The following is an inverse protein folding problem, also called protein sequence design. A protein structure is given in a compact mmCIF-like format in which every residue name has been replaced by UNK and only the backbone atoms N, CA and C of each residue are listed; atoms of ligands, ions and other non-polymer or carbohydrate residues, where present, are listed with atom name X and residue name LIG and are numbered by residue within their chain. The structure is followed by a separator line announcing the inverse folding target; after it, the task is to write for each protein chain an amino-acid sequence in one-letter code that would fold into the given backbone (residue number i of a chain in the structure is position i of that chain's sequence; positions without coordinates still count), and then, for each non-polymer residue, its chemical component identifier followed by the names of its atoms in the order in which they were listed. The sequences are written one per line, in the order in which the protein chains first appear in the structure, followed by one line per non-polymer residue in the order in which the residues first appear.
data_IF_617729571046
#
_entry.id   IF_617729571046
#
_cell.length_a   1.000
_cell.length_b   1.000
_cell.length_c   1.000
_cell.angle_alpha   90.00
_cell.angle_beta   90.00
_cell.angle_gamma   90.00
#
_symmetry.space_group_name_H-M   'P 1'
#
loop_
_entity.id
_entity.type
_entity.pdbx_description
1 polymer ?
#
# COMPACT_ATOMS: atom_id res chain seq x y z
N UNK A 1 -29.51 -49.25 12.10
CA UNK A 1 -30.07 -48.13 11.93
C UNK A 1 -30.02 -47.06 12.37
N UNK A 2 -28.86 -45.42 11.27
CA UNK A 2 -28.87 -45.13 11.74
C UNK A 2 -29.58 -43.67 11.96
N UNK A 3 -29.33 -42.77 12.86
CA UNK A 3 -30.12 -41.84 13.34
C UNK A 3 -30.38 -41.16 12.43
N UNK A 4 -31.60 -40.62 11.31
CA UNK A 4 -31.91 -39.85 10.58
C UNK A 4 -31.57 -38.01 10.92
N UNK A 5 -30.57 -38.04 9.66
CA UNK A 5 -30.06 -36.56 9.46
C UNK A 5 -31.24 -35.33 10.06
N UNK A 6 -31.25 -34.19 10.42
CA UNK A 6 -32.11 -33.30 10.44
C UNK A 6 -32.03 -32.18 9.38
N UNK A 7 -31.01 -32.59 8.59
CA UNK A 7 -30.85 -31.28 7.15
C UNK A 7 -30.36 -32.17 6.23
N UNK A 8 -30.87 -32.26 5.11
CA UNK A 8 -29.84 -32.98 3.98
C UNK A 8 -29.50 -32.08 3.02
N UNK A 9 -29.54 -30.59 2.95
CA UNK A 9 -28.85 -29.86 2.08
C UNK A 9 -27.78 -28.85 2.42
N UNK A 10 -27.10 -28.13 1.98
CA UNK A 10 -25.73 -27.44 2.61
C UNK A 10 -26.55 -25.96 3.16
N UNK A 11 -27.38 -24.88 2.62
CA UNK A 11 -28.41 -24.36 3.14
C UNK A 11 -29.29 -24.38 3.77
N UNK A 12 -29.74 -25.47 4.14
CA UNK A 12 -30.35 -25.84 5.46
C UNK A 12 -29.11 -25.95 6.32
N UNK A 13 -28.39 -26.05 6.46
CA UNK A 13 -27.32 -26.46 7.75
C UNK A 13 -26.74 -25.22 7.38
N UNK A 14 -26.61 -23.97 6.78
CA UNK A 14 -25.90 -22.57 7.08
C UNK A 14 -27.29 -21.90 7.81
N UNK A 15 -28.71 -21.95 7.14
CA UNK A 15 -29.47 -21.45 7.74
C UNK A 15 -29.76 -21.71 9.51
N UNK A 16 -29.68 -23.04 10.08
CA UNK A 16 -30.12 -23.71 10.89
C UNK A 16 -28.84 -23.37 12.02
N UNK A 17 -27.34 -23.31 11.37
CA UNK A 17 -26.53 -22.06 12.14
C UNK A 17 -26.60 -21.11 12.54
N UNK A 18 -27.47 -20.43 11.34
CA UNK A 18 -27.63 -18.90 11.29
C UNK A 18 -28.48 -18.26 12.63
N UNK A 19 -29.89 -19.28 12.61
CA UNK A 19 -30.71 -19.58 13.69
C UNK A 19 -30.21 -19.68 15.04
N UNK A 20 -29.40 -20.20 15.30
CA UNK A 20 -29.03 -21.02 16.10
C UNK A 20 -28.25 -20.02 17.20
N UNK A 21 -27.06 -18.93 15.35
CA UNK A 21 -26.60 -18.18 16.68
C UNK A 21 -27.44 -16.78 16.74
N UNK A 22 -28.27 -16.34 15.96
CA UNK A 22 -29.07 -15.72 16.28
C UNK A 22 -29.64 -15.44 17.41
N UNK A 23 -30.62 -16.98 17.92
CA UNK A 23 -30.61 -17.08 19.48
C UNK A 23 -29.80 -17.09 20.73
N UNK A 24 -28.89 -17.58 20.32
CA UNK A 24 -27.75 -17.11 21.17
C UNK A 24 -27.29 -16.40 21.57
N UNK A 25 -27.05 -15.10 20.26
CA UNK A 25 -26.64 -14.03 20.63
C UNK A 25 -27.73 -12.74 21.30
N UNK A 26 -29.36 -13.32 21.00
CA UNK A 26 -30.04 -12.46 21.42
C UNK A 26 -30.31 -12.92 23.38
N UNK A 27 -30.13 -13.91 23.38
CA UNK A 27 -30.31 -14.41 24.83
C UNK A 27 -28.97 -14.15 25.68
N UNK A 28 -27.67 -13.76 25.05
CA UNK A 28 -26.45 -13.39 25.62
C UNK A 28 -25.62 -11.76 25.41
N UNK A 29 -26.73 -10.87 24.58
CA UNK A 29 -26.30 -9.68 24.50
C UNK A 29 -25.69 -8.83 25.59
N UNK A 30 -26.77 -8.84 26.11
CA UNK A 30 -26.26 -8.06 27.47
C UNK A 30 -24.85 -8.23 28.35
N UNK A 31 -24.27 -9.76 28.12
CA UNK A 31 -23.43 -10.44 28.76
C UNK A 31 -22.23 -9.80 27.56
N UNK A 32 -22.38 -9.99 26.63
CA UNK A 32 -21.19 -9.46 25.74
C UNK A 32 -21.58 -7.70 25.57
N UNK A 33 -22.07 -7.32 25.86
CA UNK A 33 -21.88 -5.67 25.57
C UNK A 33 -21.44 -5.48 26.81
N UNK A 34 -21.29 -5.87 28.35
CA UNK A 34 -20.66 -5.67 29.30
C UNK A 34 -19.29 -5.93 29.08
N UNK A 35 -18.94 -7.37 28.52
CA UNK A 35 -17.74 -7.39 28.05
C UNK A 35 -16.85 -6.73 27.25
N UNK A 36 -17.46 -6.16 26.15
CA UNK A 36 -16.96 -5.31 25.35
C UNK A 36 -16.68 -3.96 26.17
N UNK A 37 -17.29 -3.75 26.86
CA UNK A 37 -17.70 -2.12 27.62
C UNK A 37 -16.31 -2.47 29.10
N UNK A 38 -16.21 -3.44 29.41
CA UNK A 38 -14.96 -3.72 30.16
C UNK A 38 -13.53 -3.96 29.59
N UNK A 39 -13.69 -4.37 28.06
CA UNK A 39 -12.56 -4.19 27.36
C UNK A 39 -11.85 -2.79 26.80
N UNK A 40 -12.76 -2.30 26.28
CA UNK A 40 -12.67 -0.43 25.96
C UNK A 40 -12.32 0.01 27.20
N UNK A 41 -12.74 -0.30 28.52
CA UNK A 41 -12.22 0.79 29.52
C UNK A 41 -11.23 0.75 29.89
N UNK A 42 -10.85 -1.22 30.13
CA UNK A 42 -9.19 -1.68 29.92
C UNK A 42 -7.75 -1.07 29.38
N UNK A 43 -8.73 -0.73 28.00
CA UNK A 43 -7.69 -0.73 26.69
C UNK A 43 -7.61 1.09 26.72
N UNK A 44 -8.49 1.72 27.47
CA UNK A 44 -8.24 3.15 27.23
C UNK A 44 -6.90 3.56 28.30
N UNK A 45 -6.00 4.13 27.76
CA UNK A 45 -4.66 4.35 28.71
C UNK A 45 -5.14 4.91 29.77
N UNK A 46 -4.58 5.35 31.28
CA UNK A 46 -5.43 5.69 32.02
C UNK A 46 -4.91 7.15 31.91
N UNK A 47 -5.28 8.01 31.45
CA UNK A 47 -4.97 9.29 31.55
C UNK A 47 -4.43 9.66 33.10
N UNK A 48 -3.35 9.78 33.47
CA UNK A 48 -2.51 10.32 34.66
C UNK A 48 -3.14 11.59 34.88
N UNK A 49 -4.03 12.06 36.09
CA UNK A 49 -4.48 13.20 36.56
C UNK A 49 -3.37 14.07 37.37
N UNK A 50 -1.61 13.95 36.84
CA UNK A 50 -0.90 14.53 36.86
C UNK A 50 -0.71 14.74 35.66
N UNK A 51 -1.55 15.94 34.92
CA UNK A 51 -1.11 17.07 34.05
C UNK A 51 0.02 18.14 34.96
N UNK A 52 1.27 18.35 35.00
CA UNK A 52 1.62 19.23 35.13
C UNK A 52 0.91 20.33 34.08
N UNK A 53 0.85 21.82 35.00
CA UNK A 53 0.55 22.45 34.12
C UNK A 53 1.74 22.34 32.77
N UNK A 54 1.30 21.99 31.18
CA UNK A 54 2.65 22.17 30.21
C UNK A 54 2.40 23.53 29.50
N UNK A 55 3.56 24.38 30.07
CA UNK A 55 3.90 25.65 29.77
C UNK A 55 3.04 25.51 28.36
N UNK A 56 2.57 26.61 28.45
CA UNK A 56 1.86 27.20 26.92
C UNK A 56 2.91 27.00 26.11
N UNK A 57 2.73 26.15 24.78
CA UNK A 57 3.81 26.36 23.76
C UNK A 57 3.94 27.46 23.10
N UNK A 58 4.76 28.12 22.75
CA UNK A 58 4.60 29.50 22.10
C UNK A 58 4.31 29.53 20.58
N UNK A 59 2.45 30.21 20.51
CA UNK A 59 1.67 30.10 19.34
C UNK A 59 2.72 30.80 18.72
N UNK A 60 3.22 29.86 17.27
CA UNK A 60 3.03 30.37 15.98
C UNK A 60 2.32 31.06 15.05
N UNK A 61 2.53 31.87 14.53
CA UNK A 61 1.99 33.40 13.40
C UNK A 61 1.51 31.90 12.57
N UNK A 62 0.92 32.48 11.45
CA UNK A 62 -0.32 31.68 10.83
C UNK A 62 1.09 31.76 9.39
N UNK A 63 2.02 32.49 9.21
CA UNK A 63 2.48 32.39 8.11
C UNK A 63 3.95 31.21 8.68
N UNK A 64 4.48 31.54 10.04
CA UNK A 64 5.80 30.54 10.83
C UNK A 64 5.03 29.25 10.59
N UNK A 65 3.63 28.61 10.66
CA UNK A 65 2.80 27.60 10.96
C UNK A 65 2.98 27.12 9.56
N UNK A 66 2.25 28.23 8.54
CA UNK A 66 2.58 27.71 7.11
C UNK A 66 4.04 26.90 6.59
N UNK A 67 5.02 27.96 6.64
CA UNK A 67 6.65 27.46 6.76
C UNK A 67 6.93 26.52 6.90
N UNK A 68 6.27 25.89 8.45
CA UNK A 68 7.25 24.88 9.20
C UNK A 68 6.10 23.57 8.19
N UNK A 69 4.57 23.84 8.19
CA UNK A 69 4.14 22.64 7.78
C UNK A 69 4.67 22.65 6.37
N UNK A 70 5.51 23.61 5.22
CA UNK A 70 5.64 23.31 3.92
C UNK A 70 7.06 22.42 4.23
N UNK A 71 8.23 22.98 4.93
CA UNK A 71 9.04 22.05 5.55
C UNK A 71 8.94 20.48 5.48
N UNK A 72 8.01 20.91 6.93
CA UNK A 72 7.27 19.29 7.12
C UNK A 72 7.39 18.24 5.82
N UNK A 73 6.68 18.47 5.19
CA UNK A 73 6.21 17.80 3.73
C UNK A 73 7.40 18.24 2.56
N UNK A 74 8.26 18.53 2.87
CA UNK A 74 8.55 18.81 1.82
C UNK A 74 9.99 17.76 2.10
N UNK A 75 10.37 18.03 3.59
CA UNK A 75 11.23 16.79 3.89
C UNK A 75 10.67 15.07 4.30
N UNK A 76 9.54 15.18 4.58
CA UNK A 76 8.51 13.85 4.01
C UNK A 76 8.75 13.12 2.49
N UNK A 77 8.67 14.10 1.68
CA UNK A 77 8.91 13.87 0.30
C UNK A 77 10.79 13.42 0.06
N UNK A 78 11.09 13.82 0.08
CA UNK A 78 13.05 13.15 0.77
C UNK A 78 12.83 12.01 1.36
N UNK A 79 12.02 12.26 2.06
CA UNK A 79 11.94 10.35 2.61
C UNK A 79 11.04 9.92 2.07
N UNK A 80 10.40 9.79 1.25
CA UNK A 80 9.75 9.10 -0.12
C UNK A 80 10.35 8.74 -0.94
N UNK A 81 11.32 9.70 -0.86
CA UNK A 81 12.25 9.28 -2.55
C UNK A 81 13.55 8.19 -1.91
N UNK A 82 13.84 8.57 -0.87
CA UNK A 82 14.96 7.42 -0.33
C UNK A 82 13.97 6.20 -0.03
N UNK A 83 12.92 5.91 0.26
CA UNK A 83 12.35 4.58 -0.16
C UNK A 83 12.27 4.42 -1.58
N UNK A 84 11.80 5.28 -2.48
CA UNK A 84 11.44 4.78 -3.37
C UNK A 84 13.04 4.02 -4.13
N UNK A 85 13.99 4.49 -3.63
CA UNK A 85 15.94 4.33 -3.82
C UNK A 85 15.75 2.78 -3.19
N UNK A 86 15.97 2.80 -1.89
CA UNK A 86 15.98 1.80 -1.23
C UNK A 86 14.69 0.26 -1.91
N UNK A 87 13.27 0.96 -2.16
CA UNK A 87 12.65 -0.20 -2.81
C UNK A 87 13.48 -0.89 -4.17
N UNK A 88 14.25 -0.04 -4.81
CA UNK A 88 14.61 -0.18 -6.57
C UNK A 88 16.17 -1.10 -5.98
N UNK A 89 16.40 -1.00 -4.49
CA UNK A 89 17.42 -1.58 -4.39
C UNK A 89 18.71 -0.83 -5.23
N UNK A 90 19.19 0.34 -4.64
CA UNK A 90 20.23 1.40 -5.56
C UNK A 90 20.00 1.13 -7.54
N UNK A 91 19.24 0.33 -8.05
CA UNK A 91 19.31 0.20 -9.05
C UNK A 91 18.52 1.48 -10.28
N UNK A 92 18.63 0.79 -11.06
CA UNK A 92 17.84 2.42 -12.50
C UNK A 92 16.88 1.44 -12.59
N UNK A 93 15.86 2.19 -13.05
CA UNK A 93 14.44 1.82 -13.23
C UNK A 93 14.42 0.52 -14.09
N UNK A 94 14.70 0.85 -15.22
CA UNK A 94 15.39 -0.67 -16.39
C UNK A 94 15.87 -1.62 -16.06
N UNK A 95 16.79 -1.57 -14.81
CA UNK A 95 17.70 -2.96 -14.18
C UNK A 95 16.83 -3.27 -12.90
N UNK A 96 15.98 -2.57 -12.42
CA UNK A 96 15.10 -3.30 -11.03
C UNK A 96 14.56 -4.23 -12.06
N UNK A 97 13.14 -3.35 -13.17
CA UNK A 97 12.30 -4.51 -14.42
C UNK A 97 12.83 -5.70 -14.46
N UNK A 98 14.43 -5.24 -15.08
CA UNK A 98 14.82 -6.48 -15.76
C UNK A 98 15.38 -7.74 -14.45
N UNK A 99 15.33 -7.22 -13.25
CA UNK A 99 15.63 -8.41 -12.23
C UNK A 99 14.18 -9.06 -11.60
N UNK A 100 13.30 -8.09 -11.77
CA UNK A 100 12.24 -8.78 -11.61
C UNK A 100 11.48 -9.54 -12.47
N UNK A 101 11.85 -9.63 -14.21
CA UNK A 101 12.03 -10.67 -15.08
C UNK A 101 12.72 -11.60 -14.89
N UNK A 102 14.03 -11.74 -14.50
CA UNK A 102 15.21 -12.52 -14.16
C UNK A 102 14.31 -13.37 -12.55
N UNK A 103 14.17 -12.40 -11.82
CA UNK A 103 13.20 -13.43 -10.94
C UNK A 103 11.83 -14.46 -10.64
N UNK A 104 11.13 -13.84 -11.81
CA UNK A 104 9.93 -14.66 -12.71
C UNK A 104 10.10 -15.95 -12.81
N UNK A 105 11.75 -15.36 -14.26
CA UNK A 105 12.18 -16.69 -14.78
C UNK A 105 12.40 -17.96 -14.25
N UNK A 106 13.27 -17.48 -12.38
CA UNK A 106 13.46 -18.23 -11.81
C UNK A 106 12.62 -19.26 -10.93
N UNK A 107 11.65 -18.60 -11.00
CA UNK A 107 10.18 -18.70 -9.63
C UNK A 107 9.17 -19.35 -10.47
N UNK A 108 8.95 -19.31 -12.18
CA UNK A 108 8.16 -20.07 -12.66
C UNK A 108 8.50 -21.52 -12.46
N UNK A 109 10.11 -22.00 -12.50
CA UNK A 109 10.01 -23.56 -12.76
C UNK A 109 9.69 -23.91 -11.30
N UNK A 110 9.14 -23.48 -10.18
CA UNK A 110 9.05 -24.04 -9.01
C UNK A 110 7.27 -23.61 -9.30
N UNK A 111 7.09 -22.76 -9.01
CA UNK A 111 5.43 -22.40 -8.53
C UNK A 111 5.27 -21.03 -9.65
N UNK A 112 4.26 -21.15 -10.54
CA UNK A 112 3.69 -19.77 -11.68
C UNK A 112 2.92 -18.79 -10.79
N UNK A 113 2.35 -19.29 -9.79
CA UNK A 113 1.35 -18.52 -9.22
C UNK A 113 2.18 -17.26 -8.02
N UNK A 114 3.38 -17.89 -7.19
CA UNK A 114 4.29 -17.11 -6.82
C UNK A 114 5.38 -16.78 -7.51
N UNK A 115 5.27 -16.93 -8.40
CA UNK A 115 6.10 -16.15 -9.24
C UNK A 115 5.28 -14.74 -10.04
N UNK A 116 4.26 -14.90 -9.94
CA UNK A 116 2.90 -13.56 -10.47
C UNK A 116 3.01 -12.93 -9.40
N UNK A 117 2.79 -13.55 -7.97
CA UNK A 117 2.44 -12.83 -6.79
C UNK A 117 3.93 -11.92 -6.23
N UNK A 118 5.04 -12.59 -7.14
CA UNK A 118 6.35 -11.61 -6.66
C UNK A 118 5.95 -10.52 -7.17
N UNK A 119 5.70 -10.39 -8.60
CA UNK A 119 5.23 -8.97 -9.72
C UNK A 119 4.58 -8.13 -8.73
N UNK A 120 3.11 -8.85 -8.67
CA UNK A 120 2.10 -8.29 -7.41
C UNK A 120 2.49 -7.31 -6.74
N UNK A 121 3.32 -8.10 -5.83
CA UNK A 121 4.38 -7.32 -4.26
C UNK A 121 4.54 -6.10 -4.76
N UNK A 122 5.54 -6.36 -5.79
CA UNK A 122 6.19 -4.86 -5.81
C UNK A 122 5.28 -3.83 -6.39
N UNK A 123 3.99 -4.23 -6.93
CA UNK A 123 3.08 -2.95 -7.53
C UNK A 123 2.51 -2.53 -6.16
N UNK A 124 2.23 -3.67 -5.26
CA UNK A 124 1.40 -2.67 -3.66
C UNK A 124 2.30 -1.76 -3.36
N UNK A 125 3.93 -2.31 -3.19
CA UNK A 125 4.82 -1.33 -2.87
C UNK A 125 4.77 -0.18 -3.16
N UNK A 126 4.93 0.31 -4.44
CA UNK A 126 5.28 1.65 -5.13
C UNK A 126 3.72 1.90 -5.17
N UNK A 127 2.35 1.41 -4.88
CA UNK A 127 1.74 1.70 -4.69
C UNK A 127 1.13 2.32 -3.44
N UNK A 128 1.66 1.78 -2.35
CA UNK A 128 1.83 2.64 -0.98
C UNK A 128 2.45 4.01 -0.85
N UNK A 129 3.42 3.69 -1.85
CA UNK A 129 3.87 5.15 -1.82
C UNK A 129 3.57 5.89 -2.75
N UNK A 130 3.21 6.37 -3.63
CA UNK A 130 2.63 7.27 -4.66
C UNK A 130 1.01 7.39 -4.17
N UNK A 131 0.50 6.85 -2.76
CA UNK A 131 -0.71 7.24 -2.03
C UNK A 131 -0.24 8.14 -1.26
N UNK A 132 1.22 7.70 -0.75
CA UNK A 132 1.81 8.88 0.70
C UNK A 132 2.05 10.00 -0.31
N UNK A 133 3.01 9.79 -1.69
CA UNK A 133 3.21 11.01 -2.07
C UNK A 133 1.89 11.90 -3.09
N UNK A 134 0.71 11.57 -3.28
CA UNK A 134 -0.43 12.14 -3.51
C UNK A 134 -0.67 12.78 -2.96
N UNK A 135 -0.92 12.30 -0.88
CA UNK A 135 -1.24 13.61 0.18
C UNK A 135 -0.63 14.33 0.46
N UNK A 136 1.12 14.28 0.36
CA UNK A 136 2.07 15.40 0.63
C UNK A 136 1.89 16.18 -0.47
N UNK A 137 1.43 15.89 -2.32
CA UNK A 137 1.47 17.12 -3.19
C UNK A 137 0.04 17.78 -2.57
N UNK A 138 -0.91 16.87 -2.57
CA UNK A 138 -2.27 17.84 -2.36
C UNK A 138 -1.90 19.01 -1.07
N UNK A 139 -1.22 18.33 0.21
CA UNK A 139 -0.97 19.34 1.19
C UNK A 139 0.25 20.69 0.86
N UNK A 140 1.25 20.52 -0.01
CA UNK A 140 2.06 21.38 -0.67
C UNK A 140 0.93 22.04 -1.46
N UNK A 141 0.37 21.45 -2.42
CA UNK A 141 -0.24 22.56 -3.69
C UNK A 141 -1.23 23.21 -3.13
N UNK A 142 -2.10 23.14 -1.45
CA UNK A 142 -2.67 24.03 -0.94
C UNK A 142 -1.84 25.21 0.38
N UNK A 143 -0.85 24.80 0.55
CA UNK A 143 0.03 25.51 1.09
C UNK A 143 1.10 26.82 0.34
N UNK A 144 1.74 26.09 -0.82
CA UNK A 144 2.56 27.21 -2.04
C UNK A 144 1.97 27.49 -2.91
N UNK A 145 1.10 26.51 -3.75
CA UNK A 145 0.34 26.60 -5.02
C UNK A 145 1.32 26.01 -5.64
N UNK A 146 0.95 25.74 -6.81
CA UNK A 146 1.41 24.49 -8.38
C UNK A 146 2.77 25.21 -9.14
N UNK A 147 3.42 26.28 -8.55
CA UNK A 147 4.44 27.33 -9.41
C UNK A 147 5.54 27.24 -8.38
N UNK A 148 5.48 26.57 -6.63
CA UNK A 148 6.58 26.33 -5.61
C UNK A 148 7.18 25.11 -6.46
N UNK A 149 8.32 24.99 -6.11
CA UNK A 149 9.53 24.17 -6.16
C UNK A 149 9.39 23.03 -5.46
N UNK A 150 9.19 22.77 -4.00
CA UNK A 150 8.45 21.58 -3.18
C UNK A 150 7.34 21.11 -3.79
N UNK A 151 6.29 21.88 -4.62
CA UNK A 151 5.56 20.93 -5.06
C UNK A 151 5.76 20.28 -6.80
N UNK A 152 6.47 20.83 -7.09
CA UNK A 152 7.36 20.39 -8.75
C UNK A 152 7.94 19.18 -8.33
N UNK A 153 9.04 19.32 -7.87
CA UNK A 153 9.79 18.31 -6.84
C UNK A 153 9.00 16.78 -6.37
N UNK A 154 7.61 17.10 -5.47
CA UNK A 154 6.96 16.35 -5.54
C UNK A 154 5.94 15.51 -6.24
N UNK A 155 5.83 16.37 -7.19
CA UNK A 155 5.08 15.87 -8.67
C UNK A 155 5.74 15.06 -9.71
N UNK A 156 7.00 15.66 -10.15
CA UNK A 156 7.98 14.81 -10.49
C UNK A 156 8.45 13.49 -9.87
N UNK A 157 8.41 13.64 -8.73
CA UNK A 157 8.72 11.90 -8.03
C UNK A 157 7.38 11.08 -8.24
N UNK A 158 6.38 11.93 -7.89
CA UNK A 158 5.19 10.94 -8.51
C UNK A 158 4.75 10.64 -9.64
N UNK A 159 5.35 11.14 -10.21
CA UNK A 159 5.25 11.11 -12.32
C UNK A 159 6.17 9.94 -12.04
N UNK A 160 7.33 9.96 -11.49
CA UNK A 160 8.32 8.82 -11.45
C UNK A 160 7.79 7.42 -11.35
N UNK A 161 7.16 7.49 -10.04
CA UNK A 161 6.59 6.29 -9.03
C UNK A 161 5.57 5.79 -9.96
N UNK A 162 4.79 6.57 -10.71
CA UNK A 162 3.29 6.39 -11.58
C UNK A 162 4.14 5.26 -12.73
N UNK A 163 4.43 6.19 -13.28
CA UNK A 163 5.48 5.38 -14.86
C UNK A 163 6.08 3.88 -14.34
N UNK A 164 7.11 3.90 -13.06
CA UNK A 164 7.13 2.35 -12.44
C UNK A 164 6.03 1.59 -12.11
N UNK A 165 4.91 2.38 -11.65
CA UNK A 165 3.74 1.50 -11.23
C UNK A 165 3.70 0.83 -12.58
N UNK A 166 3.35 1.83 -13.79
CA UNK A 166 2.42 0.99 -15.06
C UNK A 166 3.49 0.33 -16.05
N UNK A 167 4.63 0.14 -15.84
CA UNK A 167 5.57 -0.84 -16.32
C UNK A 167 5.45 -1.81 -15.74
N UNK A 168 5.56 -2.21 -14.21
CA UNK A 168 5.21 -3.60 -13.70
C UNK A 168 3.96 -3.63 -13.82
N UNK A 169 2.78 -3.04 -13.58
CA UNK A 169 1.81 -3.90 -14.21
C UNK A 169 1.43 -4.25 -15.48
N UNK A 170 2.23 -3.50 -16.86
CA UNK A 170 1.89 -4.02 -18.07
C UNK A 170 2.86 -5.98 -17.86
N UNK A 171 4.40 -5.33 -17.29
CA UNK A 171 4.51 -6.40 -17.12
C UNK A 171 3.52 -7.99 -16.41
N UNK A 172 3.03 -7.42 -15.33
CA UNK A 172 2.30 -8.39 -14.57
C UNK A 172 1.25 -9.15 -15.53
N UNK A 173 0.43 -7.79 -16.63
CA UNK A 173 -0.72 -8.23 -17.02
C UNK A 173 -0.15 -8.79 -18.35
N UNK A 174 0.91 -9.15 -18.98
CA UNK A 174 1.77 -10.36 -19.95
C UNK A 174 2.06 -11.38 -19.13
N UNK A 175 2.49 -11.58 -17.83
CA UNK A 175 3.02 -12.44 -17.44
C UNK A 175 1.61 -13.34 -17.13
N UNK A 176 0.62 -12.66 -16.93
CA UNK A 176 -0.71 -13.13 -16.47
C UNK A 176 -1.37 -13.97 -17.94
N UNK A 177 -1.13 -13.54 -19.11
CA UNK A 177 -1.84 -13.77 -19.93
C UNK A 177 -1.02 -15.28 -20.73
N UNK A 178 -0.08 -15.24 -21.11
CA UNK A 178 1.00 -16.07 -21.46
C UNK A 178 2.43 -16.05 -20.95
N UNK A 179 2.70 -16.62 -20.13
CA UNK A 179 4.05 -17.04 -19.28
C UNK A 179 5.26 -17.41 -20.22
N UNK A 180 5.12 -18.32 -20.93
CA UNK A 180 5.90 -18.81 -21.94
C UNK A 180 6.37 -17.75 -22.84
N UNK A 181 5.31 -16.91 -23.38
CA UNK A 181 5.38 -15.94 -24.87
C UNK A 181 6.14 -14.49 -24.05
N UNK A 182 5.39 -14.31 -22.73
CA UNK A 182 6.42 -13.24 -21.38
C UNK A 182 7.61 -13.50 -21.63
N UNK A 183 8.09 -14.56 -21.70
CA UNK A 183 9.66 -14.91 -21.39
C UNK A 183 10.61 -15.38 -22.64
N UNK A 184 9.93 -15.15 -24.03
CA UNK A 184 10.53 -14.97 -25.26
C UNK A 184 10.44 -13.74 -25.51
N UNK A 185 9.50 -12.91 -24.99
CA UNK A 185 9.37 -11.60 -25.22
C UNK A 185 10.55 -10.92 -24.47
N UNK A 186 11.00 -11.36 -23.10
CA UNK A 186 11.84 -10.47 -22.35
C UNK A 186 12.89 -10.99 -23.20
N UNK A 187 13.64 -11.91 -23.26
CA UNK A 187 14.95 -12.94 -23.86
C UNK A 187 15.15 -12.13 -25.37
N UNK A 188 13.86 -11.96 -26.28
CA UNK A 188 14.07 -11.08 -27.42
C UNK A 188 14.31 -9.73 -27.12
N UNK A 189 14.18 -9.20 -25.55
CA UNK A 189 14.22 -7.27 -25.61
C UNK A 189 13.27 -7.13 -26.36
N UNK A 190 11.91 -7.70 -26.48
CA UNK A 190 10.57 -7.49 -27.05
C UNK A 190 9.61 -6.44 -26.26
N UNK A 191 10.08 -6.16 -24.63
CA UNK A 191 9.24 -5.96 -23.92
C UNK A 191 9.33 -4.34 -23.87
N UNK A 192 7.86 -3.52 -23.72
CA UNK A 192 7.92 -2.33 -24.19
C UNK A 192 9.40 -1.43 -23.10
N UNK A 193 9.46 -1.79 -21.55
CA UNK A 193 10.14 -0.99 -21.02
C UNK A 193 12.31 -1.22 -21.92
N UNK A 194 12.05 -2.40 -22.29
CA UNK A 194 13.53 -2.69 -22.57
C UNK A 194 13.61 -1.44 -24.09
N UNK A 195 12.63 -1.42 -24.82
CA UNK A 195 12.66 -1.13 -26.44
C UNK A 195 12.92 0.71 -25.60
N UNK A 196 11.96 1.11 -24.98
CA UNK A 196 11.68 2.59 -24.77
C UNK A 196 12.72 3.13 -23.95
N UNK A 197 12.85 3.04 -22.86
CA UNK A 197 13.72 2.82 -21.78
C UNK A 197 13.02 3.26 -20.52
N UNK A 198 13.16 3.02 -19.73
CA UNK A 198 12.09 3.77 -18.43
C UNK A 198 13.26 4.40 -18.10
N UNK A 199 13.38 5.70 -18.09
CA UNK A 199 13.42 7.14 -18.09
C UNK A 199 13.25 7.91 -16.55
N UNK A 200 13.71 7.33 -15.53
CA UNK A 200 13.41 8.05 -14.29
C UNK A 200 14.05 9.35 -13.88
N UNK A 201 13.49 10.54 -13.94
CA UNK A 201 13.78 12.07 -13.85
C UNK A 201 14.71 12.23 -12.03
N UNK A 202 14.16 12.08 -11.42
CA UNK A 202 14.36 12.46 -10.02
C UNK A 202 14.56 11.48 -9.17
N UNK A 203 15.25 10.33 -9.81
CA UNK A 203 16.35 9.20 -8.68
C UNK A 203 17.71 9.31 -8.94
N UNK A 204 18.24 10.25 -9.47
CA UNK A 204 19.58 9.98 -9.64
C UNK A 204 20.07 11.69 -10.10
#
# INVERSE_FOLDING_TARGET
MGRPRLYHTPEQVAEANRNKSNKYYAKNQKRILRRRAKAKAASKPRTSKDKTPIAAEPQRTAEEEREWQTRFFAKKVEGLRTQVIELLGDKTAGSFLTSVCEKFKAERKVDLTQAKDAINEHSIEFGKVDNKLQKCGAQLLNLVGAWADEFKRASLLQTDVRTLITEVNELMCVAMVDPDQFLQDFDSHSLQFQKDGVVISTLY
#
